data_IF_167781497777
#
_entry.id   IF_167781497777
#
_cell.length_a   1.000
_cell.length_b   1.000
_cell.length_c   1.000
_cell.angle_alpha   90.00
_cell.angle_beta   90.00
_cell.angle_gamma   90.00
#
_symmetry.space_group_name_H-M   'P 1'
#
loop_
_entity.id
_entity.type
_entity.pdbx_description
1 polymer ?
#
# COMPACT_ATOMS: atom_id res chain seq x y z
N UNK A 1 6.83 19.79 -2.63
CA UNK A 1 6.60 18.08 -2.32
C UNK A 1 6.46 17.64 -3.46
N UNK A 2 7.33 16.45 -3.26
CA UNK A 2 7.66 15.61 -4.05
C UNK A 2 6.73 14.19 -4.15
N UNK A 3 5.92 13.97 -4.93
CA UNK A 3 4.85 13.12 -4.69
C UNK A 3 5.50 11.61 -5.42
N UNK A 4 5.16 10.12 -4.44
CA UNK A 4 5.83 8.77 -4.50
C UNK A 4 4.97 8.33 -4.79
N UNK A 5 4.69 7.32 -5.91
CA UNK A 5 3.65 6.36 -5.35
C UNK A 5 4.16 4.80 -5.20
N UNK A 6 3.18 3.82 -4.23
CA UNK A 6 3.49 2.81 -4.12
C UNK A 6 2.91 1.68 -4.91
N UNK A 7 3.16 0.52 -5.25
CA UNK A 7 2.38 -0.90 -5.53
C UNK A 7 1.17 -0.95 -4.62
N UNK A 8 0.48 -1.13 -5.02
CA UNK A 8 -0.68 -1.37 -4.44
C UNK A 8 -1.59 -2.80 -5.29
N UNK A 9 -2.13 -2.88 -6.29
CA UNK A 9 -2.77 -3.67 -7.14
C UNK A 9 -1.98 -4.74 -7.91
N UNK A 10 -1.66 -5.98 -7.40
CA UNK A 10 -1.93 -6.65 -8.86
C UNK A 10 -3.08 -7.28 -9.97
N UNK A 11 -2.71 -6.66 -10.88
CA UNK A 11 -3.48 -7.02 -11.92
C UNK A 11 -3.99 -8.55 -12.47
N UNK A 12 -3.10 -9.26 -12.09
CA UNK A 12 -2.71 -10.85 -12.85
C UNK A 12 -3.47 -11.45 -11.53
N UNK A 13 -3.38 -10.77 -10.46
CA UNK A 13 -4.07 -12.10 -9.25
C UNK A 13 -5.12 -10.99 -9.00
N UNK A 14 -5.52 -10.17 -9.04
CA UNK A 14 -6.24 -9.15 -8.82
C UNK A 14 -6.80 -9.19 -7.51
N UNK A 15 -5.56 -9.30 -6.36
CA UNK A 15 -5.64 -8.86 -5.35
C UNK A 15 -4.33 -7.59 -4.85
N UNK A 16 -4.04 -7.55 -3.41
CA UNK A 16 -3.33 -6.47 -2.79
C UNK A 16 -1.74 -7.07 -3.35
N UNK A 17 -1.09 -5.86 -3.94
CA UNK A 17 0.39 -6.38 -4.04
C UNK A 17 1.20 -6.05 -2.95
N UNK A 18 1.27 -7.49 -1.89
CA UNK A 18 1.48 -6.77 -0.51
C UNK A 18 3.47 -6.63 -0.57
N UNK A 19 4.16 -7.72 -1.52
CA UNK A 19 5.45 -7.91 -1.03
C UNK A 19 5.78 -6.49 -1.80
N UNK A 20 5.49 -6.01 -3.05
CA UNK A 20 6.09 -5.17 -3.69
C UNK A 20 5.52 -3.25 -2.74
N UNK A 21 3.93 -3.01 -2.31
CA UNK A 21 3.84 -2.52 -1.35
C UNK A 21 4.65 -2.41 -0.02
N UNK A 22 5.34 -2.98 0.56
CA UNK A 22 5.84 -3.44 1.64
C UNK A 22 7.93 -2.64 1.26
N UNK A 23 8.37 -3.90 -0.23
CA UNK A 23 9.38 -2.80 -0.92
C UNK A 23 8.90 -1.47 -0.88
N UNK A 24 8.43 -0.44 -1.80
CA UNK A 24 8.26 0.56 -2.18
C UNK A 24 7.92 1.83 -0.43
N UNK A 25 7.59 1.09 0.09
CA UNK A 25 7.13 1.52 1.27
C UNK A 25 8.14 1.72 2.52
N UNK A 26 8.89 0.25 2.05
CA UNK A 26 10.62 0.24 2.98
C UNK A 26 11.46 1.68 2.25
N UNK A 27 11.44 1.86 1.20
CA UNK A 27 12.45 3.23 0.68
C UNK A 27 11.91 4.76 1.29
N UNK A 28 10.51 4.89 2.40
CA UNK A 28 10.39 6.05 2.62
C UNK A 28 11.34 6.21 3.53
N UNK A 29 11.77 7.93 4.07
CA UNK A 29 12.81 8.01 4.81
C UNK A 29 11.88 8.91 5.77
N UNK A 30 12.85 8.90 7.32
CA UNK A 30 11.97 9.90 7.90
C UNK A 30 11.52 10.89 7.60
N UNK A 31 10.52 11.23 8.43
CA UNK A 31 9.84 12.34 8.16
C UNK A 31 8.89 12.84 6.70
N UNK A 32 9.29 11.46 6.03
CA UNK A 32 7.70 11.43 4.78
C UNK A 32 6.71 11.21 5.34
N UNK A 33 5.56 10.88 5.07
CA UNK A 33 4.06 11.38 4.62
C UNK A 33 3.76 10.11 3.81
N UNK A 34 2.73 8.61 4.62
CA UNK A 34 2.32 8.05 3.62
C UNK A 34 0.87 8.07 3.65
N UNK A 35 0.24 8.34 2.65
CA UNK A 35 -1.24 8.53 2.62
C UNK A 35 -1.98 7.08 2.53
N UNK A 36 -2.85 6.24 3.25
CA UNK A 36 -2.92 5.16 2.99
C UNK A 36 -5.04 5.37 3.40
N UNK A 37 -5.26 4.37 2.53
CA UNK A 37 -6.70 4.23 2.40
C UNK A 37 -6.94 3.06 3.97
N UNK A 38 -7.74 3.58 4.99
CA UNK A 38 -8.01 2.65 6.42
C UNK A 38 -9.32 1.65 6.12
N UNK A 39 -9.79 1.64 5.22
CA UNK A 39 -10.50 0.62 4.55
C UNK A 39 -11.53 1.24 2.81
N UNK A 40 -12.54 0.37 2.61
CA UNK A 40 -12.65 0.00 1.16
C UNK A 40 -12.12 1.03 -0.09
N UNK A 41 -11.00 0.44 -0.06
CA UNK A 41 -9.75 1.50 -1.01
C UNK A 41 -10.54 1.38 -2.39
N UNK A 42 -10.45 2.34 -2.61
CA UNK A 42 -10.92 3.39 -4.17
C UNK A 42 -10.07 3.57 -5.08
N UNK A 43 -10.19 2.80 -5.98
CA UNK A 43 -10.98 2.18 -6.85
C UNK A 43 -11.12 0.21 -6.79
N UNK A 44 -10.15 0.25 -5.68
CA UNK A 44 -9.88 -1.28 -5.94
C UNK A 44 -10.91 -1.97 -5.11
N UNK A 45 -11.83 -1.55 -4.12
CA UNK A 45 -12.34 -2.78 -3.58
C UNK A 45 -11.49 -3.28 -2.44
N UNK A 46 -9.98 -3.41 -2.73
CA UNK A 46 -9.30 -4.55 -2.15
C UNK A 46 -8.70 -3.83 -0.66
N UNK A 47 -8.66 -4.73 0.63
CA UNK A 47 -8.26 -4.09 1.74
C UNK A 47 -6.84 -4.68 1.79
N UNK A 48 -5.83 -4.30 2.99
CA UNK A 48 -5.23 -5.12 3.52
C UNK A 48 -5.80 -5.82 4.90
N UNK A 49 -5.31 -7.32 5.12
CA UNK A 49 -5.82 -8.16 6.14
C UNK A 49 -5.51 -7.12 7.43
N UNK A 50 -6.54 -7.77 8.55
CA UNK A 50 -6.18 -7.20 9.99
C UNK A 50 -4.61 -8.20 10.63
N UNK A 51 -3.95 -9.25 9.63
CA UNK A 51 -3.17 -9.66 9.69
C UNK A 51 -1.63 -8.62 9.15
N UNK A 52 -1.99 -8.38 8.07
CA UNK A 52 -0.85 -7.29 7.33
C UNK A 52 -1.01 -6.09 7.75
N UNK A 53 -2.24 -5.20 8.60
CA UNK A 53 -1.75 -4.11 8.93
C UNK A 53 -1.63 -4.17 11.40
N UNK A 54 -1.01 -5.45 11.01
CA UNK A 54 -0.15 -5.73 12.32
C UNK A 54 1.18 -5.71 12.54
N UNK A 55 1.54 -5.01 13.15
CA UNK A 55 3.02 -4.87 13.32
C UNK A 55 4.34 -6.37 13.73
#
# INVERSE_FOLDING_TARGET
MTIREYRYYDAERKALDWDHLLEDLSQASEGDVVLLHGCCHNPTGIDPTPEQCKN
#
